data_IF_375224250287
#
_entry.id   IF_375224250287
#
_cell.length_a   1.000
_cell.length_b   1.000
_cell.length_c   1.000
_cell.angle_alpha   90.00
_cell.angle_beta   90.00
_cell.angle_gamma   90.00
#
_symmetry.space_group_name_H-M   'P 1'
#
loop_
_entity.id
_entity.type
_entity.pdbx_description
1 polymer ?
#
# COMPACT_ATOMS: atom_id res chain seq x y z
N UNK A 1 -1.30 -19.80 1.96
CA UNK A 1 -0.60 -18.76 1.81
C UNK A 1 -1.01 -17.57 2.30
N UNK A 2 -0.37 -16.70 2.28
CA UNK A 2 -0.85 -14.95 2.75
C UNK A 2 -0.29 -14.02 2.08
N UNK A 3 -1.53 -13.13 1.45
CA UNK A 3 -1.01 -12.02 1.01
C UNK A 3 -0.93 -10.67 1.88
N UNK A 4 -0.59 -9.67 2.10
CA UNK A 4 -0.30 -9.02 3.17
C UNK A 4 -0.27 -7.50 2.01
N UNK A 5 -1.69 -6.82 2.08
CA UNK A 5 -1.39 -5.44 1.07
C UNK A 5 -1.77 -4.16 1.45
N UNK A 6 -0.50 -3.16 0.80
CA UNK A 6 -0.87 -1.55 1.88
C UNK A 6 -1.09 -0.75 0.67
N UNK A 7 -1.76 0.22 0.73
CA UNK A 7 -2.40 0.84 0.34
C UNK A 7 -2.47 2.26 0.31
N UNK A 8 -1.18 3.64 -0.40
CA UNK A 8 -1.12 4.76 -0.13
C UNK A 8 -1.87 5.70 -1.36
N UNK A 9 -3.72 5.68 -0.91
CA UNK A 9 -4.50 6.21 -1.91
C UNK A 9 -4.14 7.68 -2.80
N UNK A 10 -2.89 8.14 -2.49
CA UNK A 10 -3.14 9.35 -3.72
C UNK A 10 -3.36 9.18 -4.76
N UNK A 11 -3.30 10.64 -5.36
CA UNK A 11 -3.93 10.64 -6.99
C UNK A 11 -2.87 9.84 -8.01
N UNK A 12 -1.39 10.47 -7.15
CA UNK A 12 -0.44 9.40 -8.08
C UNK A 12 -0.27 7.47 -7.29
N UNK A 13 -1.54 7.43 -6.20
CA UNK A 13 -1.14 6.24 -5.62
C UNK A 13 -0.30 4.78 -5.96
N UNK A 14 -0.08 4.10 -4.68
CA UNK A 14 0.22 3.13 -4.85
C UNK A 14 0.00 1.69 -3.97
N UNK A 15 0.17 1.14 -4.58
CA UNK A 15 -0.47 -0.49 -3.95
C UNK A 15 1.21 -1.33 -3.91
N UNK A 16 1.34 -1.93 -2.28
CA UNK A 16 2.67 -3.13 -2.39
C UNK A 16 1.65 -4.31 -1.94
N UNK A 17 2.35 -5.42 -2.40
CA UNK A 17 1.97 -6.69 -1.87
C UNK A 17 3.16 -7.21 -1.39
N UNK A 18 2.90 -7.75 -0.10
CA UNK A 18 4.29 -8.77 0.03
C UNK A 18 3.34 -10.22 0.36
N UNK A 19 3.80 -11.27 -0.27
CA UNK A 19 3.17 -12.36 -0.76
C UNK A 19 4.62 -13.46 0.15
N UNK A 20 3.88 -14.45 0.81
CA UNK A 20 4.68 -15.35 1.86
C UNK A 20 4.47 -16.60 1.02
N UNK A 21 5.90 -16.85 0.64
CA UNK A 21 6.06 -17.95 -0.48
C UNK A 21 6.80 -19.07 -0.06
N UNK A 22 7.51 -19.54 0.79
CA UNK A 22 7.74 -20.39 1.31
C UNK A 22 8.04 -20.91 3.26
N UNK A 23 8.58 -21.60 3.83
CA UNK A 23 9.64 -21.76 5.00
C UNK A 23 10.54 -22.32 4.68
N UNK A 24 11.77 -21.49 5.68
CA UNK A 24 10.84 -20.10 6.42
C UNK A 24 10.73 -19.10 5.47
N UNK A 25 10.03 -18.23 5.74
CA UNK A 25 8.95 -17.19 5.32
C UNK A 25 9.83 -16.70 4.07
N UNK A 26 9.80 -16.39 3.02
CA UNK A 26 10.52 -15.83 2.30
C UNK A 26 9.27 -14.68 1.39
N UNK A 27 9.14 -13.73 1.81
CA UNK A 27 8.53 -12.68 1.19
C UNK A 27 8.64 -11.83 -0.54
N UNK A 28 8.21 -12.60 -1.50
CA UNK A 28 8.01 -11.36 -2.59
C UNK A 28 7.42 -10.35 -2.72
N UNK A 29 8.16 -9.31 -3.19
CA UNK A 29 7.35 -7.80 -2.95
C UNK A 29 6.92 -7.78 -4.24
N UNK A 30 5.97 -6.91 -4.51
CA UNK A 30 5.19 -6.37 -5.92
C UNK A 30 4.77 -4.71 -5.64
N UNK A 31 4.92 -4.04 -6.50
CA UNK A 31 4.95 -2.25 -6.15
C UNK A 31 3.94 -1.81 -7.43
N UNK A 32 3.15 -1.32 -7.67
CA UNK A 32 2.30 -1.13 -8.26
C UNK A 32 1.91 0.06 -8.75
N UNK A 33 2.37 0.95 -9.07
CA UNK A 33 1.93 2.62 -9.08
C UNK A 33 0.00 2.41 -10.27
N UNK A 34 -0.79 2.66 -9.55
CA UNK A 34 -2.40 2.84 -10.28
C UNK A 34 -2.60 3.94 -10.88
N UNK A 35 -2.65 3.73 -11.60
CA UNK A 35 -4.43 4.78 -12.20
C UNK A 35 -5.48 4.14 -12.61
N UNK A 36 -5.52 3.37 -13.28
CA UNK A 36 -6.51 2.46 -13.98
C UNK A 36 -6.90 1.07 -13.42
N UNK A 37 -5.31 0.19 -12.85
CA UNK A 37 -5.41 -1.19 -12.77
C UNK A 37 -5.65 -1.73 -11.64
N UNK A 38 -6.26 -0.82 -10.73
CA UNK A 38 -6.51 -1.24 -9.23
C UNK A 38 -7.44 -3.06 -9.13
N UNK A 39 -8.57 -2.16 -9.89
CA UNK A 39 -9.54 -3.43 -9.64
C UNK A 39 -9.36 -4.64 -10.29
N UNK A 40 -8.95 -4.86 -11.41
CA UNK A 40 -8.03 -5.77 -12.39
C UNK A 40 -7.15 -6.54 -11.68
N UNK A 41 -6.27 -5.74 -10.82
CA UNK A 41 -5.06 -6.26 -9.94
C UNK A 41 -5.42 -7.18 -9.15
N UNK A 42 -6.34 -6.34 -7.94
CA UNK A 42 -6.67 -7.25 -6.78
C UNK A 42 -7.38 -8.38 -7.06
N UNK A 43 -8.65 -8.42 -8.52
CA UNK A 43 -8.82 -9.40 -8.82
C UNK A 43 -8.19 -10.65 -9.45
N UNK A 44 -6.89 -10.12 -10.40
CA UNK A 44 -5.94 -10.88 -10.75
C UNK A 44 -5.65 -11.65 -9.10
N UNK A 45 -5.02 -10.87 -8.38
CA UNK A 45 -4.28 -11.40 -6.71
C UNK A 45 -5.72 -12.49 -6.22
N UNK A 46 -6.63 -12.25 -6.25
CA UNK A 46 -7.32 -13.33 -5.50
C UNK A 46 -7.45 -14.60 -6.34
N UNK A 47 -7.78 -14.13 -7.96
CA UNK A 47 -7.72 -15.60 -8.95
C UNK A 47 -6.84 -16.24 -8.81
N UNK A 48 -5.57 -15.57 -8.98
CA UNK A 48 -4.21 -16.83 -8.93
C UNK A 48 -4.09 -17.37 -8.62
N UNK A 49 -4.61 -17.77 -6.84
CA UNK A 49 -4.04 -17.87 -6.12
C UNK A 49 -4.65 -19.05 -4.65
N UNK A 50 -6.24 -18.82 -5.38
CA UNK A 50 -7.14 -19.94 -5.38
C UNK A 50 -7.84 -19.95 -3.79
N UNK A 51 -8.81 -20.60 -3.24
CA UNK A 51 -9.43 -20.22 -2.03
C UNK A 51 -8.78 -20.54 -1.24
N UNK A 52 -7.67 -20.74 -0.77
CA UNK A 52 -6.85 -21.11 0.21
C UNK A 52 -5.97 -19.81 0.75
N UNK A 53 -5.72 -18.77 -0.42
CA UNK A 53 -4.99 -17.80 0.39
C UNK A 53 -6.44 -16.74 1.17
N UNK A 54 -5.11 -15.95 2.11
CA UNK A 54 -5.42 -15.14 3.20
C UNK A 54 -5.17 -13.72 2.36
N UNK A 55 -6.34 -13.02 2.19
CA UNK A 55 -5.52 -11.58 1.62
C UNK A 55 -5.90 -10.70 3.00
N UNK A 56 -4.64 -10.32 4.01
CA UNK A 56 -5.34 -8.60 4.55
C UNK A 56 -4.81 -7.64 3.85
N UNK A 57 -5.41 -6.03 3.71
CA UNK A 57 -5.11 -5.04 3.91
C UNK A 57 -4.82 -3.57 4.26
N UNK A 58 -3.84 -2.88 4.22
CA UNK A 58 -4.12 -1.66 5.16
C UNK A 58 -3.82 -0.80 4.22
N UNK A 59 -5.09 0.40 4.24
CA UNK A 59 -5.26 1.04 3.08
C UNK A 59 -5.42 2.82 4.32
N UNK A 60 -4.45 3.06 3.56
CA UNK A 60 -4.47 4.89 4.59
C UNK A 60 -5.67 5.37 4.52
N UNK A 61 -5.77 5.72 5.59
CA UNK A 61 -6.64 6.64 6.51
C UNK A 61 -6.42 8.11 6.39
N UNK A 62 -6.97 8.86 5.20
CA UNK A 62 -6.76 10.18 4.53
C UNK A 62 -8.18 10.94 5.27
N UNK A 63 -7.63 12.18 5.45
CA UNK A 63 -9.06 13.22 6.12
C UNK A 63 -8.66 13.96 5.14
N UNK A 64 -9.67 15.23 4.87
CA UNK A 64 -9.71 15.94 4.84
C UNK A 64 -8.45 17.24 5.56
N UNK A 65 -7.61 17.79 5.65
CA UNK A 65 -6.61 18.66 5.88
C UNK A 65 -7.30 20.36 5.57
N UNK A 66 -7.25 20.95 6.61
CA UNK A 66 -7.51 22.71 6.71
C UNK A 66 -6.39 22.97 5.44
N UNK A 67 -6.78 23.91 5.15
CA UNK A 67 -5.77 24.79 4.33
C UNK A 67 -5.84 23.63 2.76
N UNK A 68 -6.25 22.81 2.34
CA UNK A 68 -6.28 21.67 1.07
C UNK A 68 -7.33 22.81 0.09
N UNK A 69 -7.01 23.11 -1.01
CA UNK A 69 -7.75 23.90 -2.38
C UNK A 69 -9.02 22.49 -1.96
N UNK A 70 -9.84 22.90 -2.34
CA UNK A 70 -11.15 22.03 -2.67
C UNK A 70 -11.44 21.39 -4.11
N UNK A 71 -10.79 21.62 -4.98
CA UNK A 71 -10.20 20.74 -6.40
C UNK A 71 -9.56 19.51 -5.64
N UNK A 72 -8.64 20.20 -4.63
CA UNK A 72 -7.42 18.50 -4.14
C UNK A 72 -8.22 18.01 -3.89
N UNK A 73 -8.86 18.22 -2.93
CA UNK A 73 -9.41 17.36 -1.94
C UNK A 73 -10.93 16.61 -2.13
N UNK A 74 -11.64 17.40 -3.19
CA UNK A 74 -12.42 16.66 -3.85
C UNK A 74 -12.14 15.25 -4.98
N UNK A 75 -10.58 15.83 -5.46
CA UNK A 75 -10.22 14.69 -6.26
C UNK A 75 -9.82 13.38 -5.51
N UNK A 76 -9.13 14.35 -4.24
CA UNK A 76 -8.44 12.77 -3.33
C UNK A 76 -9.73 11.95 -2.52
N UNK A 77 -10.74 12.93 -2.54
CA UNK A 77 -12.42 11.81 -1.48
C UNK A 77 -12.57 11.01 -2.66
N UNK A 78 -12.82 11.37 -4.40
CA UNK A 78 -13.18 10.50 -5.09
C UNK A 78 -12.08 9.11 -5.40
N UNK A 79 -10.69 9.27 -5.56
CA UNK A 79 -9.56 8.57 -5.60
C UNK A 79 -9.81 7.34 -4.40
N UNK A 80 -10.02 8.25 -3.34
CA UNK A 80 -10.42 7.32 -2.08
C UNK A 80 -11.30 6.62 -1.85
N UNK A 81 -12.67 6.83 -2.31
CA UNK A 81 -13.60 6.52 -2.43
C UNK A 81 -13.78 5.28 -3.38
N UNK A 82 -13.34 5.21 -4.47
CA UNK A 82 -12.95 4.63 -5.51
C UNK A 82 -12.17 2.91 -4.96
N UNK A 83 -11.13 3.51 -4.56
CA UNK A 83 -10.35 2.38 -3.50
C UNK A 83 -11.54 1.44 -2.65
N UNK A 84 -11.90 2.29 -1.84
CA UNK A 84 -12.86 1.33 -0.57
C UNK A 84 -13.70 0.59 -1.78
N UNK A 85 -14.57 1.35 -2.59
CA UNK A 85 -15.80 0.96 -3.57
C UNK A 85 -14.69 -0.63 -4.12
N UNK A 86 -13.87 -0.97 -4.68
CA UNK A 86 -13.15 -1.78 -4.98
C UNK A 86 -12.97 -2.76 -4.10
N UNK A 87 -12.30 -2.44 -2.85
CA UNK A 87 -12.07 -3.38 -1.86
C UNK A 87 -12.95 -4.60 -1.44
N UNK A 88 -14.43 -3.42 -1.29
CA UNK A 88 -15.91 -3.77 -0.81
C UNK A 88 -16.23 -4.71 -1.53
N UNK A 89 -16.08 -4.35 -2.72
CA UNK A 89 -17.27 -4.76 -4.27
C UNK A 89 -16.18 -6.22 -4.93
N UNK A 90 -14.83 -6.71 -4.31
CA UNK A 90 -14.12 -7.69 -4.40
C UNK A 90 -14.07 -8.66 -3.40
N UNK A 91 -14.76 -7.99 -2.03
CA UNK A 91 -15.03 -8.82 -0.39
C UNK A 91 -13.66 -9.01 -0.24
N UNK A 92 -12.29 -7.65 -0.15
CA UNK A 92 -10.88 -8.00 0.33
C UNK A 92 -11.38 -7.48 1.89
N UNK A 93 -10.83 -7.88 2.57
CA UNK A 93 -10.78 -7.42 4.40
C UNK A 93 -10.07 -6.32 4.15
N UNK A 94 -9.76 -5.15 4.94
CA UNK A 94 -9.07 -4.15 4.77
C UNK A 94 -9.34 -3.49 6.02
N UNK A 95 -8.20 -2.95 6.41
CA UNK A 95 -8.21 -2.14 8.07
C UNK A 95 -7.70 -0.42 7.21
N UNK A 96 -8.50 0.91 7.75
CA UNK A 96 -8.43 1.97 7.70
C UNK A 96 -7.28 2.18 8.39
N UNK A 97 -6.21 2.13 8.03
CA UNK A 97 -4.62 2.58 9.24
C UNK A 97 -4.06 4.67 9.24
N UNK A 98 -4.54 5.19 10.32
CA UNK A 98 -4.15 6.42 9.80
C UNK A 98 -2.95 6.57 10.05
N UNK A 99 -2.26 7.80 9.50
CA UNK A 99 -0.38 7.81 9.31
C UNK A 99 0.01 8.14 10.53
N UNK A 100 -0.72 8.58 11.44
CA UNK A 100 0.50 9.00 12.62
C UNK A 100 0.59 6.97 13.37
N UNK A 101 -0.27 5.98 13.46
CA UNK A 101 -0.78 5.08 13.80
C UNK A 101 0.57 3.90 13.11
N UNK A 102 0.90 3.57 11.92
CA UNK A 102 1.75 3.28 11.59
C UNK A 102 3.11 3.68 11.26
N UNK A 103 3.03 5.06 11.17
CA UNK A 103 4.33 5.86 10.99
C UNK A 103 5.01 5.73 12.64
N UNK A 104 4.44 5.67 13.90
CA UNK A 104 4.85 5.93 14.92
C UNK A 104 5.55 4.04 14.74
N UNK A 105 4.67 2.92 14.61
CA UNK A 105 5.08 1.77 14.89
C UNK A 105 6.64 1.51 14.21
N UNK A 106 7.05 2.28 12.73
CA UNK A 106 8.37 2.44 12.37
C UNK A 106 9.32 3.28 12.78
N UNK A 107 8.50 4.47 13.89
CA UNK A 107 9.35 5.21 14.59
C UNK A 107 9.71 6.22 13.52
N UNK A 108 9.11 6.61 12.45
CA UNK A 108 9.25 7.71 11.86
C UNK A 108 8.58 8.71 11.77
N UNK A 109 8.51 9.94 11.23
CA UNK A 109 7.34 11.30 11.27
C UNK A 109 7.09 11.31 10.05
N UNK A 110 6.74 12.74 9.75
CA UNK A 110 5.79 12.85 8.42
C UNK A 110 6.82 13.33 7.01
N UNK A 111 8.43 12.77 7.42
CA UNK A 111 9.49 13.29 6.54
C UNK A 111 9.48 12.30 5.35
N UNK A 112 8.63 12.47 4.63
CA UNK A 112 9.27 11.45 3.12
C UNK A 112 10.60 10.38 3.15
N UNK A 113 11.73 11.29 3.43
CA UNK A 113 13.00 10.72 3.37
C UNK A 113 13.44 9.69 4.50
N UNK A 114 12.53 9.67 5.56
CA UNK A 114 12.42 8.68 6.42
C UNK A 114 11.67 7.79 6.26
N UNK A 115 10.85 7.39 5.26
CA UNK A 115 9.91 6.92 4.95
C UNK A 115 10.85 5.90 4.07
N UNK A 116 11.61 6.49 2.83
CA UNK A 116 12.21 6.13 1.94
C UNK A 116 13.55 4.93 2.76
N UNK A 117 14.24 5.62 3.75
CA UNK A 117 15.28 4.72 4.56
C UNK A 117 15.05 3.92 5.23
N UNK A 118 13.80 3.97 5.87
CA UNK A 118 13.35 2.55 6.56
C UNK A 118 12.59 2.05 5.60
N UNK A 119 12.06 1.92 4.74
CA UNK A 119 11.45 0.68 3.40
C UNK A 119 12.72 0.03 2.59
N UNK A 120 13.97 1.18 2.92
CA UNK A 120 15.70 0.82 1.47
C UNK A 120 16.08 -0.30 3.21
N UNK A 121 15.91 0.29 4.77
CA UNK A 121 16.52 -0.92 5.89
C UNK A 121 15.73 -2.24 5.46
N UNK A 122 14.51 -2.46 5.97
CA UNK A 122 13.27 -3.70 5.55
C UNK A 122 13.69 -4.36 4.67
N UNK A 123 13.89 -4.07 3.49
CA UNK A 123 13.72 -4.24 1.86
C UNK A 123 15.06 -3.87 0.81
N UNK A 124 16.22 -4.57 1.32
CA UNK A 124 17.48 -3.85 0.62
C UNK A 124 17.33 -4.14 -0.73
N UNK A 125 16.58 -5.64 -1.22
CA UNK A 125 16.15 -5.76 -2.20
C UNK A 125 15.17 -5.48 -3.47
N UNK A 126 13.87 -4.35 -2.79
CA UNK A 126 12.95 -4.15 -3.24
C UNK A 126 13.73 -1.98 -4.30
N UNK A 127 13.65 -2.34 -5.25
CA UNK A 127 13.37 -0.61 -6.11
C UNK A 127 12.14 -0.12 -6.00
N UNK A 128 12.26 1.33 -5.07
CA UNK A 128 11.24 2.29 -5.01
C UNK A 128 11.05 3.31 -6.24
N UNK A 129 12.23 2.93 -7.03
CA UNK A 129 11.50 3.62 -8.65
C UNK A 129 9.97 3.14 -9.15
N UNK A 130 9.21 4.60 -9.07
CA UNK A 130 8.15 4.28 -9.90
C UNK A 130 8.05 3.68 -11.49
N UNK A 131 9.29 3.68 -12.17
CA UNK A 131 8.97 3.78 -13.05
C UNK A 131 11.21 3.28 -13.28
N UNK A 132 11.51 2.23 -13.88
CA UNK A 132 13.08 1.88 -14.46
C UNK A 132 13.50 3.08 -15.04
N UNK A 133 12.84 4.10 -15.66
CA UNK A 133 12.92 5.63 -16.11
C UNK A 133 13.44 7.08 -15.12
N UNK A 134 13.09 6.49 -13.62
CA UNK A 134 12.96 7.27 -12.60
C UNK A 134 14.66 7.23 -12.11
N UNK A 135 14.55 8.18 -11.84
CA UNK A 135 15.95 8.23 -11.05
C UNK A 135 16.17 8.87 -9.38
N UNK A 136 14.52 9.06 -8.79
CA UNK A 136 14.85 9.10 -7.47
C UNK A 136 13.42 8.24 -6.86
N UNK A 137 13.70 7.53 -5.69
CA UNK A 137 13.04 6.52 -5.00
C UNK A 137 11.79 7.03 -5.00
N UNK A 138 10.23 6.58 -4.98
CA UNK A 138 8.80 7.36 -4.82
C UNK A 138 8.33 7.01 -3.55
N UNK A 139 7.85 8.09 -2.59
CA UNK A 139 7.37 8.17 -1.53
C UNK A 139 6.33 7.18 -1.59
N UNK A 140 5.42 7.57 -2.36
CA UNK A 140 4.22 6.57 -2.47
C UNK A 140 4.41 5.22 -2.47
N UNK A 141 5.45 4.80 -3.25
CA UNK A 141 6.01 2.96 -3.27
C UNK A 141 6.42 2.66 -1.53
N UNK A 142 7.31 3.53 -1.07
CA UNK A 142 7.21 3.84 0.40
C UNK A 142 6.19 3.50 1.70
N UNK A 143 5.34 4.12 1.28
CA UNK A 143 4.16 4.31 1.97
C UNK A 143 3.41 3.03 2.01
N UNK A 144 3.22 2.72 0.68
CA UNK A 144 2.51 1.21 0.28
C UNK A 144 3.21 0.11 1.18
N UNK A 145 4.44 0.33 0.39
CA UNK A 145 5.36 -0.95 1.50
C UNK A 145 5.06 -1.12 2.83
N UNK A 146 5.51 -0.06 3.45
CA UNK A 146 5.08 -0.01 4.96
C UNK A 146 4.34 -0.06 5.31
N UNK A 147 3.01 0.37 4.84
CA UNK A 147 1.45 -0.37 5.25
C UNK A 147 1.05 -1.79 5.00
N UNK A 148 1.95 -2.28 3.63
CA UNK A 148 1.71 -4.00 3.63
C UNK A 148 2.88 -4.45 4.53
N UNK A 149 3.61 -4.04 4.99
CA UNK A 149 4.83 -4.52 6.29
C UNK A 149 3.79 -4.36 7.37
N UNK A 150 2.65 -3.44 7.87
CA UNK A 150 2.57 -3.19 9.16
C UNK A 150 0.96 -4.01 8.84
N UNK A 151 0.60 -4.28 7.90
CA UNK A 151 -0.85 -5.75 7.56
C UNK A 151 -0.01 -6.86 7.95
N UNK A 152 1.27 -7.02 7.28
CA UNK A 152 1.60 -8.30 7.75
C UNK A 152 1.98 -8.94 9.59
N UNK A 153 2.56 -7.35 10.33
CA UNK A 153 2.76 -7.66 11.18
C UNK A 153 1.93 -7.75 12.33
N UNK A 154 0.36 -7.58 11.76
CA UNK A 154 -1.00 -7.08 12.72
C UNK A 154 -2.04 -8.68 12.38
N UNK A 155 -2.00 -9.07 10.48
CA UNK A 155 -2.37 -10.13 10.08
C UNK A 155 -1.48 -11.27 9.90
N UNK A 156 -0.27 -11.18 10.03
CA UNK A 156 0.30 -12.37 9.71
C UNK A 156 -0.19 -13.61 10.89
#
# INVERSE_FOLDING_TARGET
MKAFVGIDPGVKGSLAVLTETATPPMYHVELIPWADDLAPYIEALKSKEGPSWQVSCALEHVGAMPGQGVKSMFNFGKVFGEVIGVLTTLKVPFELVRPQRWQKEFGISGDKSEHIAVCKRLFPNVSLLRTPRCRKDDDGHADALLLAEWSRRHHG
#
